data_IF_933565541047
#
_entry.id   IF_933565541047
#
_cell.length_a   1.000
_cell.length_b   1.000
_cell.length_c   1.000
_cell.angle_alpha   90.00
_cell.angle_beta   90.00
_cell.angle_gamma   90.00
#
_symmetry.space_group_name_H-M   'P 1'
#
loop_
_entity.id
_entity.type
_entity.pdbx_description
1 polymer ?
#
# COMPACT_ATOMS: atom_id res chain seq x y z
N UNK A 1 -0.29 23.14 -8.80
CA UNK A 1 -0.96 21.96 -8.48
C UNK A 1 0.09 20.59 -9.30
N UNK A 2 0.65 19.63 -8.32
CA UNK A 2 1.46 19.31 -8.89
C UNK A 2 0.22 18.25 -9.08
N UNK A 3 0.28 17.88 -10.03
CA UNK A 3 -1.14 16.30 -10.38
C UNK A 3 0.25 15.20 -11.16
N UNK A 4 0.20 14.53 -10.38
CA UNK A 4 1.12 13.29 -10.86
C UNK A 4 0.49 12.77 -12.05
N UNK A 5 0.83 12.75 -13.27
CA UNK A 5 0.43 12.36 -14.22
C UNK A 5 0.92 10.94 -14.54
N UNK A 6 1.37 10.25 -13.99
CA UNK A 6 2.28 8.91 -13.76
C UNK A 6 1.77 7.88 -12.95
N UNK A 7 0.67 8.06 -12.25
CA UNK A 7 -0.05 7.03 -11.99
C UNK A 7 -1.39 6.73 -12.59
N UNK A 8 -1.34 5.37 -12.92
CA UNK A 8 -1.87 4.85 -13.83
C UNK A 8 -3.63 4.55 -13.02
N UNK A 9 -4.56 5.04 -13.18
CA UNK A 9 -5.68 4.26 -12.55
C UNK A 9 -5.91 2.74 -12.80
N UNK A 10 -6.57 2.15 -11.66
CA UNK A 10 -6.41 0.87 -11.63
C UNK A 10 -8.17 0.29 -11.46
N UNK A 11 -8.85 0.12 -11.87
CA UNK A 11 -10.19 -0.30 -11.34
C UNK A 11 -10.41 -1.59 -11.06
N UNK A 12 -11.25 -2.18 -10.19
CA UNK A 12 -11.47 -3.61 -9.88
C UNK A 12 -12.87 -4.13 -10.37
N UNK A 13 -13.43 -4.89 -9.25
CA UNK A 13 -15.07 -5.08 -9.60
C UNK A 13 -15.45 -3.91 -8.73
N UNK A 14 -15.28 -3.38 -7.33
CA UNK A 14 -16.37 -2.74 -6.86
C UNK A 14 -14.94 -1.25 -6.01
N UNK A 15 -13.99 -0.99 -6.58
CA UNK A 15 -12.87 -0.11 -6.15
C UNK A 15 -12.27 0.82 -8.05
N UNK A 16 -12.43 1.87 -7.65
CA UNK A 16 -10.80 3.26 -8.60
C UNK A 16 -10.19 3.06 -7.91
N UNK A 17 -9.05 3.13 -8.08
CA UNK A 17 -7.60 3.57 -7.41
C UNK A 17 -6.89 4.24 -8.39
N UNK A 18 -6.61 6.02 -7.97
CA UNK A 18 -6.17 6.81 -8.67
C UNK A 18 -5.17 8.06 -7.70
N UNK A 19 -4.77 8.26 -8.71
CA UNK A 19 -3.84 9.61 -7.87
C UNK A 19 -4.82 10.11 -6.78
N UNK A 20 -4.22 11.09 -6.11
CA UNK A 20 -4.89 11.83 -5.09
C UNK A 20 -4.55 13.25 -5.41
N UNK A 21 -5.78 13.74 -4.96
CA UNK A 21 -6.17 15.52 -5.32
C UNK A 21 -5.81 15.94 -4.00
N UNK A 22 -6.03 17.51 -4.35
CA UNK A 22 -6.31 18.17 -3.13
C UNK A 22 -7.83 18.42 -2.58
N UNK A 23 -8.49 18.00 -3.62
CA UNK A 23 -9.84 17.51 -3.20
C UNK A 23 -10.30 16.45 -2.05
N UNK A 24 -9.35 15.56 -2.35
CA UNK A 24 -9.20 14.73 -1.19
C UNK A 24 -9.21 15.08 0.51
N UNK A 25 -8.70 16.11 0.81
CA UNK A 25 -7.72 16.18 1.71
C UNK A 25 -8.76 16.24 2.64
N UNK A 26 -9.89 16.29 2.96
CA UNK A 26 -11.07 16.25 3.55
C UNK A 26 -11.46 14.61 4.26
N UNK A 27 -11.20 13.76 2.87
CA UNK A 27 -11.33 12.66 3.58
C UNK A 27 -10.10 11.91 3.84
N UNK A 28 -8.75 12.27 3.20
CA UNK A 28 -7.75 11.38 3.77
C UNK A 28 -7.67 11.97 5.55
N UNK A 29 -8.23 13.46 5.44
CA UNK A 29 -7.58 14.16 6.88
C UNK A 29 -8.92 13.27 7.96
N UNK A 30 -10.34 12.89 7.45
CA UNK A 30 -10.97 11.71 8.15
C UNK A 30 -10.41 10.70 8.34
N UNK A 31 -9.81 9.62 7.53
CA UNK A 31 -9.22 8.71 8.25
C UNK A 31 -7.68 8.70 8.33
N UNK A 32 -7.34 9.23 8.38
CA UNK A 32 -5.47 9.29 8.72
C UNK A 32 -5.72 10.29 10.12
N UNK A 33 -6.45 10.88 10.56
CA UNK A 33 -6.49 12.11 11.58
C UNK A 33 -7.46 11.20 12.84
N UNK A 34 -7.88 10.09 12.35
CA UNK A 34 -7.97 9.11 13.35
C UNK A 34 -7.11 8.53 14.25
N UNK A 35 -6.52 8.66 15.60
CA UNK A 35 -6.21 8.10 16.04
C UNK A 35 -5.76 6.76 15.98
N UNK A 36 -7.04 5.37 16.45
CA UNK A 36 -6.86 4.30 15.99
C UNK A 36 -6.51 4.16 14.49
N UNK A 37 -6.73 4.42 13.64
CA UNK A 37 -6.37 4.27 12.26
C UNK A 37 -5.10 4.64 11.95
N UNK A 38 -4.40 5.69 12.44
CA UNK A 38 -3.44 6.12 11.82
C UNK A 38 -2.04 5.46 13.40
N UNK A 39 -2.55 5.08 14.09
CA UNK A 39 -1.63 4.09 14.86
C UNK A 39 -1.42 2.63 14.31
N UNK A 40 -2.16 1.96 13.93
CA UNK A 40 -2.20 0.52 13.11
C UNK A 40 -1.55 0.89 11.83
N UNK A 41 -1.78 1.98 11.06
CA UNK A 41 -1.03 2.15 10.03
C UNK A 41 0.65 2.81 10.25
N UNK A 42 0.63 3.05 11.13
CA UNK A 42 2.03 2.71 11.80
C UNK A 42 2.81 4.81 11.39
N UNK A 43 1.76 5.29 11.32
CA UNK A 43 1.84 6.87 11.29
C UNK A 43 1.39 7.76 12.47
N UNK A 44 1.87 9.13 12.63
CA UNK A 44 1.21 10.15 13.55
C UNK A 44 -0.17 10.32 12.91
N UNK A 45 -1.12 10.33 13.71
CA UNK A 45 -2.81 11.03 12.83
C UNK A 45 -2.33 12.62 12.91
N UNK A 46 -3.11 13.03 12.04
CA UNK A 46 -3.26 13.95 10.97
C UNK A 46 -3.52 15.07 11.56
N UNK A 47 -3.35 16.52 12.17
CA UNK A 47 -4.40 17.35 13.03
C UNK A 47 -4.95 18.22 12.35
N UNK A 48 -4.71 19.15 10.63
CA UNK A 48 -5.81 19.42 10.01
C UNK A 48 -5.52 19.26 8.08
N UNK A 49 -6.19 19.73 7.50
CA UNK A 49 -6.67 19.89 6.36
C UNK A 49 -4.71 20.40 5.54
N UNK A 50 -4.07 21.12 6.23
CA UNK A 50 -2.54 21.39 5.93
C UNK A 50 -1.66 19.88 6.20
N UNK A 51 -2.21 18.89 6.54
CA UNK A 51 -1.20 18.09 6.87
C UNK A 51 -1.85 17.16 6.35
N UNK A 52 -2.39 16.95 5.58
CA UNK A 52 -3.77 16.00 4.73
C UNK A 52 -2.85 16.35 3.40
N UNK A 53 -2.84 17.67 3.06
CA UNK A 53 -2.39 18.21 1.49
C UNK A 53 -0.84 18.12 1.78
N UNK A 54 -0.09 18.21 2.76
CA UNK A 54 1.35 17.37 2.77
C UNK A 54 1.54 16.30 2.33
N UNK A 55 0.63 15.45 3.44
CA UNK A 55 0.87 13.73 2.28
C UNK A 55 0.12 13.70 1.17
N UNK A 56 -0.60 14.31 0.66
CA UNK A 56 -0.93 14.24 -0.63
C UNK A 56 0.15 14.89 -1.61
N UNK A 57 1.09 15.40 -0.82
CA UNK A 57 2.19 16.21 -1.59
C UNK A 57 3.26 15.37 -1.90
N UNK A 58 3.54 14.15 -0.52
CA UNK A 58 4.74 13.05 -0.91
C UNK A 58 4.43 12.50 -1.42
N UNK A 59 3.05 11.95 -1.45
CA UNK A 59 2.87 10.49 -2.19
C UNK A 59 2.65 11.27 -3.80
N UNK A 60 2.88 12.15 -4.18
CA UNK A 60 2.78 12.57 -5.34
C UNK A 60 3.88 13.36 -5.98
N UNK A 61 5.07 13.24 -5.17
CA UNK A 61 6.32 14.06 -5.64
C UNK A 61 7.39 13.02 -5.85
N UNK A 62 7.25 11.65 -5.73
CA UNK A 62 8.05 10.39 -5.99
C UNK A 62 7.70 9.59 -7.46
N UNK A 63 8.29 9.63 -7.64
CA UNK A 63 7.57 8.95 -9.28
C UNK A 63 7.68 7.64 -9.84
N UNK A 64 8.25 6.68 -8.97
CA UNK A 64 8.07 5.62 -8.47
C UNK A 64 7.63 5.16 -7.14
N UNK A 65 7.44 5.46 -6.48
CA UNK A 65 6.39 5.43 -5.17
C UNK A 65 4.99 6.14 -5.46
N UNK A 66 4.25 5.29 -6.29
CA UNK A 66 2.51 6.02 -6.40
C UNK A 66 2.17 5.43 -4.78
N UNK A 67 1.39 6.88 -4.58
CA UNK A 67 0.09 6.48 -4.05
C UNK A 67 -1.03 6.32 -4.71
N UNK A 68 -1.79 5.65 -3.81
CA UNK A 68 -3.29 5.91 -4.64
C UNK A 68 -4.03 5.62 -3.77
N UNK A 69 -5.29 6.60 -4.06
CA UNK A 69 -6.71 6.87 -3.14
C UNK A 69 -7.55 5.35 -3.70
N UNK A 70 -7.87 5.20 -2.52
CA UNK A 70 -9.29 4.15 -3.28
C UNK A 70 -10.85 4.91 -2.66
N UNK A 71 -11.19 4.33 -3.55
CA UNK A 71 -12.84 5.47 -3.83
C UNK A 71 -13.82 4.09 -4.20
N UNK A 72 -14.74 3.83 -3.99
CA UNK A 72 -15.69 2.82 -4.35
C UNK A 72 -16.25 3.28 -5.98
N UNK A 73 -16.79 2.63 -6.79
CA UNK A 73 -17.20 2.43 -7.95
C UNK A 73 -18.42 3.50 -7.79
N UNK A 74 -18.62 4.44 -8.99
CA UNK A 74 -19.65 5.59 -8.04
C UNK A 74 -19.93 6.17 -7.60
N UNK A 75 -19.03 6.39 -6.53
CA UNK A 75 -18.31 7.60 -5.51
C UNK A 75 -16.95 8.12 -5.73
N UNK A 76 -16.88 9.63 -5.32
CA UNK A 76 -15.45 10.04 -5.17
C UNK A 76 -15.14 9.98 -3.87
N UNK A 77 -15.48 9.62 -2.79
CA UNK A 77 -15.23 9.54 -1.43
C UNK A 77 -13.98 8.40 -1.69
N UNK A 78 -12.96 9.28 -0.52
CA UNK A 78 -11.78 8.32 -0.36
C UNK A 78 -11.81 7.65 0.41
N UNK A 79 -11.76 6.56 0.60
CA UNK A 79 -12.43 5.74 1.75
C UNK A 79 -10.81 5.27 2.34
N UNK A 80 -9.75 5.01 2.05
CA UNK A 80 -8.17 4.64 2.15
C UNK A 80 -7.17 4.66 1.19
N UNK A 81 -6.16 4.45 1.43
CA UNK A 81 -5.16 4.65 0.61
C UNK A 81 -4.05 3.32 0.53
N UNK A 82 -3.49 3.18 -0.63
CA UNK A 82 -2.38 2.01 -0.75
C UNK A 82 -0.91 2.95 -1.30
N UNK A 83 -0.15 3.15 -0.48
CA UNK A 83 1.24 3.32 -1.17
C UNK A 83 2.39 2.35 -1.42
N UNK A 84 3.47 2.34 -2.73
CA UNK A 84 3.97 2.05 -2.98
C UNK A 84 5.44 2.59 -2.62
N UNK A 85 6.31 2.14 -1.91
CA UNK A 85 7.74 2.66 -1.43
C UNK A 85 8.64 1.49 -1.72
N UNK A 86 9.93 1.60 -1.47
CA UNK A 86 11.16 0.75 -1.63
C UNK A 86 12.01 0.77 -0.24
N UNK A 87 11.84 -0.59 0.20
CA UNK A 87 12.21 -0.51 1.44
C UNK A 87 13.28 -2.11 1.11
N UNK A 88 14.36 -2.28 2.12
CA UNK A 88 15.79 -3.03 2.43
C UNK A 88 14.75 -4.30 3.09
N UNK A 89 14.70 -5.95 2.41
CA UNK A 89 14.27 -6.48 3.32
C UNK A 89 16.11 -7.24 4.08
N UNK A 90 15.53 -8.41 4.73
CA UNK A 90 16.73 -9.01 5.98
C UNK A 90 18.02 -9.37 5.04
N UNK A 91 17.69 -9.75 3.55
CA UNK A 91 19.07 -10.16 2.70
C UNK A 91 19.50 -8.67 1.96
N UNK A 92 19.12 -7.66 2.66
CA UNK A 92 19.58 -6.06 1.86
C UNK A 92 19.07 -6.17 0.36
N UNK A 93 18.02 -6.97 -0.05
CA UNK A 93 17.76 -6.91 -0.99
C UNK A 93 16.44 -5.55 -1.70
N UNK A 94 16.39 -4.39 -2.23
CA UNK A 94 15.53 -3.59 -2.68
C UNK A 94 14.28 -4.10 -3.02
N UNK A 95 13.69 -3.81 -2.43
CA UNK A 95 11.65 -4.60 -2.63
C UNK A 95 11.18 -3.47 -2.74
N UNK A 96 10.15 -3.73 -3.69
CA UNK A 96 8.40 -2.97 -3.58
C UNK A 96 7.77 -3.10 -2.41
N UNK A 97 7.49 -2.37 -1.41
CA UNK A 97 6.72 -2.64 -0.03
C UNK A 97 5.46 -1.57 -0.10
N UNK A 98 4.69 -2.91 0.34
CA UNK A 98 3.00 -2.08 0.57
C UNK A 98 2.67 -1.32 1.61
N UNK A 99 2.20 -0.01 1.78
CA UNK A 99 1.62 0.53 3.33
C UNK A 99 0.33 0.60 2.46
N UNK A 100 -0.82 0.54 3.75
CA UNK A 100 -1.90 0.80 3.46
C UNK A 100 -2.71 1.01 4.18
N UNK A 101 -3.59 2.09 4.32
CA UNK A 101 -4.79 2.60 5.42
C UNK A 101 -6.10 2.37 4.52
N UNK A 102 -6.96 2.17 5.82
CA UNK A 102 -8.59 2.29 5.46
C UNK A 102 -9.41 2.50 6.41
N UNK A 103 -10.20 3.55 6.13
CA UNK A 103 -11.09 4.29 6.74
C UNK A 103 -11.97 3.27 8.27
N UNK A 104 -11.58 3.43 9.28
CA UNK A 104 -12.76 2.18 10.23
C UNK A 104 -14.06 2.13 9.96
N UNK A 105 -15.10 3.45 9.06
CA UNK A 105 -16.64 2.99 8.64
C UNK A 105 -16.57 1.69 7.48
N UNK A 106 -15.48 1.37 6.74
CA UNK A 106 -15.54 0.44 6.00
C UNK A 106 -14.32 -0.65 5.97
N UNK A 107 -14.35 -0.96 7.26
CA UNK A 107 -13.42 -2.37 7.43
C UNK A 107 -14.39 -3.25 7.25
N UNK A 108 -13.97 -4.50 7.22
CA UNK A 108 -14.63 -6.03 7.19
C UNK A 108 -15.34 -6.45 5.74
N UNK A 109 -15.34 -5.40 4.56
CA UNK A 109 -15.88 -5.61 3.77
C UNK A 109 -15.10 -6.16 2.47
N UNK A 110 -14.08 -6.20 2.44
CA UNK A 110 -13.08 -6.95 1.89
C UNK A 110 -12.16 -6.42 0.48
N UNK A 111 -12.32 -4.76 0.81
CA UNK A 111 -12.48 -3.44 -0.14
C UNK A 111 -10.54 -3.50 0.46
N UNK A 112 -10.06 -3.78 1.63
CA UNK A 112 -8.43 -3.58 1.10
C UNK A 112 -7.92 -4.98 0.74
N UNK A 113 -8.31 -6.28 0.85
CA UNK A 113 -7.71 -6.65 0.41
C UNK A 113 -7.88 -7.24 -1.21
N UNK A 114 -8.92 -6.26 -1.66
CA UNK A 114 -9.02 -6.21 -3.54
C UNK A 114 -8.27 -5.44 -3.78
N UNK A 115 -7.98 -4.28 -3.26
CA UNK A 115 -7.04 -2.92 -3.66
C UNK A 115 -5.97 -3.56 -3.62
N UNK A 116 -5.29 -4.26 -2.31
CA UNK A 116 -4.12 -4.93 -2.58
C UNK A 116 -3.61 -5.94 -3.86
N UNK A 117 -4.89 -6.53 -4.18
CA UNK A 117 -4.45 -7.62 -5.75
C UNK A 117 -4.05 -7.54 -6.55
N UNK A 118 -5.23 -5.57 -6.76
CA UNK A 118 -4.88 -5.29 -7.99
C UNK A 118 -3.64 -4.36 -8.11
N UNK A 119 -2.91 -3.55 -7.14
CA UNK A 119 -1.83 -3.34 -7.12
C UNK A 119 -0.72 -4.24 -7.20
N UNK A 120 -0.86 -5.06 -6.34
CA UNK A 120 0.41 -6.48 -6.79
C UNK A 120 0.50 -6.61 -8.26
N UNK A 121 -1.34 -7.41 -8.93
CA UNK A 121 -1.30 -7.40 -10.50
C UNK A 121 -0.91 -6.50 -11.41
N UNK A 122 -0.69 -5.02 -10.67
CA UNK A 122 -0.23 -3.79 -11.36
C UNK A 122 1.31 -4.02 -11.69
N UNK A 123 2.26 -4.10 -10.92
CA UNK A 123 3.48 -4.09 -10.35
C UNK A 123 4.02 -5.13 -10.48
N UNK A 124 3.40 -6.97 -11.03
CA UNK A 124 3.83 -7.35 -11.61
C UNK A 124 3.41 -7.48 -13.41
N UNK A 125 2.92 -7.03 -13.80
CA UNK A 125 2.24 -6.96 -15.00
C UNK A 125 3.45 -5.76 -15.81
N UNK A 126 3.21 -4.88 -15.20
CA UNK A 126 3.97 -3.37 -15.69
C UNK A 126 5.08 -2.85 -15.24
N UNK A 127 5.35 -3.40 -14.12
CA UNK A 127 6.94 -2.89 -13.77
C UNK A 127 7.84 -3.92 -13.45
N UNK A 128 7.71 -5.06 -13.97
CA UNK A 128 9.05 -6.37 -14.35
C UNK A 128 8.84 -6.56 -12.62
N UNK A 129 8.54 -6.51 -11.62
CA UNK A 129 8.88 -6.75 -10.45
C UNK A 129 8.33 -8.36 -9.68
N UNK A 130 9.66 -8.71 -9.05
CA UNK A 130 9.26 -10.35 -8.65
C UNK A 130 9.16 -11.01 -7.70
N UNK A 131 8.98 -9.64 -6.94
CA UNK A 131 8.72 -9.57 -5.43
C UNK A 131 8.05 -8.91 -4.56
N UNK A 132 7.48 -8.71 -4.07
CA UNK A 132 6.64 -7.43 -3.07
C UNK A 132 6.61 -7.88 -1.56
N UNK A 133 6.90 -6.95 -0.66
CA UNK A 133 7.16 -7.10 0.55
C UNK A 133 5.79 -6.34 0.89
N UNK A 134 5.62 -6.81 2.04
CA UNK A 134 4.91 -5.48 3.28
C UNK A 134 5.82 -5.93 4.69
N UNK A 135 5.48 -5.02 5.56
CA UNK A 135 6.05 -4.90 7.01
C UNK A 135 4.63 -4.53 7.99
N UNK A 136 4.34 -5.83 8.29
CA UNK A 136 3.37 -5.66 8.87
C UNK A 136 3.40 -5.78 10.41
N UNK A 137 3.12 -4.90 11.91
CA UNK A 137 3.20 -5.45 13.16
C UNK A 137 2.46 -6.23 13.28
N UNK A 138 3.32 -7.78 14.45
CA UNK A 138 2.93 -8.91 14.80
C UNK A 138 1.17 -8.70 15.27
N UNK A 139 0.99 -7.43 16.30
CA UNK A 139 -0.37 -7.45 16.81
C UNK A 139 -0.88 -6.51 15.99
N UNK A 140 -0.84 -6.68 14.72
CA UNK A 140 -2.17 -5.82 13.58
C UNK A 140 -2.58 -7.08 12.82
N UNK A 141 -3.43 -7.69 13.58
CA UNK A 141 -3.95 -9.28 12.81
C UNK A 141 -5.18 -8.52 11.73
N UNK A 142 -5.47 -7.62 11.40
CA UNK A 142 -6.30 -7.06 10.12
C UNK A 142 -5.66 -7.23 9.53
N UNK A 143 -4.23 -6.06 9.36
CA UNK A 143 -3.35 -6.22 8.45
C UNK A 143 -2.73 -7.40 8.04
N UNK A 144 -2.66 -8.20 9.14
CA UNK A 144 -1.83 -9.40 8.68
C UNK A 144 -3.00 -10.57 7.72
N UNK A 145 -4.48 -10.39 7.96
CA UNK A 145 -5.59 -10.91 7.83
C UNK A 145 -5.57 -10.67 6.40
N UNK A 146 -4.87 -9.01 5.65
CA UNK A 146 -5.12 -8.44 4.44
C UNK A 146 -4.06 -9.40 3.53
N UNK A 147 -2.61 -9.41 3.91
CA UNK A 147 -1.50 -9.61 3.33
C UNK A 147 -1.80 -11.53 2.80
N UNK A 148 -1.94 -11.89 4.09
CA UNK A 148 -2.26 -14.01 4.08
C UNK A 148 -3.55 -14.00 3.24
N UNK A 149 -4.47 -13.32 2.82
CA UNK A 149 -6.02 -13.51 1.96
C UNK A 149 -5.23 -12.71 0.17
N UNK A 150 -4.35 -12.39 0.50
CA UNK A 150 -3.39 -11.80 -1.40
C UNK A 150 -2.48 -12.71 -1.36
N UNK A 151 -2.27 -13.63 -0.64
CA UNK A 151 -1.33 -14.61 -1.05
C UNK A 151 0.24 -14.33 -0.71
N UNK A 152 0.38 -13.43 0.38
CA UNK A 152 1.48 -13.32 1.18
C UNK A 152 2.10 -14.32 2.04
N UNK A 153 3.20 -15.05 2.11
CA UNK A 153 3.61 -15.71 3.12
C UNK A 153 4.37 -14.94 4.14
N UNK A 154 4.47 -14.84 5.49
CA UNK A 154 5.20 -14.51 6.34
C UNK A 154 6.36 -14.90 5.98
N UNK A 155 7.91 -14.51 6.33
CA UNK A 155 8.74 -14.59 6.29
C UNK A 155 9.07 -15.14 7.97
N UNK A 156 9.79 -16.79 7.54
CA UNK A 156 10.31 -17.23 8.94
C UNK A 156 11.34 -17.08 9.60
N UNK A 157 12.37 -16.44 8.79
CA UNK A 157 13.59 -15.66 9.49
C UNK A 157 13.12 -14.41 10.17
N UNK A 158 12.78 -13.91 10.94
CA UNK A 158 12.12 -12.74 11.77
C UNK A 158 13.41 -11.35 11.85
N UNK A 159 13.09 -10.74 11.04
CA UNK A 159 14.15 -9.49 11.29
C UNK A 159 13.95 -9.17 12.95
N UNK A 160 14.77 -9.50 13.92
CA UNK A 160 14.49 -8.87 14.91
C UNK A 160 14.63 -7.33 15.15
N UNK A 161 15.32 -6.56 14.49
CA UNK A 161 15.54 -5.41 14.14
C UNK A 161 14.90 -4.81 13.33
N UNK A 162 13.76 -4.80 12.39
CA UNK A 162 13.21 -4.08 11.57
C UNK A 162 11.53 -3.57 12.94
N UNK A 163 11.79 -2.31 13.46
CA UNK A 163 10.86 -1.45 14.25
C UNK A 163 10.56 -0.71 13.31
N UNK A 164 8.57 -0.47 13.41
CA UNK A 164 8.09 0.61 12.98
C UNK A 164 8.64 2.33 14.27
N UNK A 165 7.84 3.12 13.23
CA UNK A 165 8.24 4.68 14.15
C UNK A 165 8.04 4.55 15.40
N UNK A 166 7.02 3.49 16.19
CA UNK A 166 6.69 3.56 17.54
C UNK A 166 7.51 2.52 18.16
N UNK A 167 8.84 2.52 17.79
CA UNK A 167 9.77 1.32 18.18
C UNK A 167 9.08 -0.36 18.24
N UNK A 168 7.84 -0.17 17.18
CA UNK A 168 6.81 -2.16 17.77
C UNK A 168 7.81 -2.65 16.56
N UNK A 169 8.29 -4.50 16.80
CA UNK A 169 9.07 -5.15 15.72
C UNK A 169 7.78 -5.16 14.79
N UNK A 170 8.54 -5.52 13.22
CA UNK A 170 7.87 -5.58 12.20
C UNK A 170 8.14 -7.37 11.57
N UNK A 171 6.85 -7.97 11.32
CA UNK A 171 7.04 -9.05 10.58
C UNK A 171 6.74 -8.64 8.52
N UNK A 172 7.77 -9.57 7.99
CA UNK A 172 7.97 -9.10 6.68
C UNK A 172 6.94 -10.31 6.13
N UNK A 173 6.25 -9.76 4.80
CA UNK A 173 5.97 -10.93 4.15
C UNK A 173 5.48 -10.69 2.71
N UNK A 174 5.75 -11.90 2.15
CA UNK A 174 6.88 -11.71 0.87
C UNK A 174 5.04 -12.05 -0.27
N UNK A 175 5.16 -12.03 -1.18
CA UNK A 175 4.31 -11.86 -2.53
C UNK A 175 5.16 -12.47 -3.94
N UNK A 176 5.54 -13.75 -4.03
CA UNK A 176 6.34 -14.17 -5.16
C UNK A 176 5.54 -13.92 -6.27
N UNK A 177 6.12 -13.52 -7.49
CA UNK A 177 5.41 -13.26 -9.02
C UNK A 177 5.42 -15.07 -9.15
N UNK A 178 4.42 -15.43 -9.58
CA UNK A 178 3.72 -16.92 -9.91
C UNK A 178 4.66 -16.39 -12.10
N UNK A 179 5.79 -16.98 -12.06
CA UNK A 179 5.88 -17.47 -13.18
C UNK A 179 5.03 -17.67 -14.62
N UNK A 180 4.47 -17.04 -15.09
CA UNK A 180 4.02 -17.21 -16.27
C UNK A 180 4.58 -18.64 -17.42
N UNK A 181 3.55 -19.57 -17.45
CA UNK A 181 3.76 -20.16 -18.47
C UNK A 181 4.70 -20.06 -19.74
N UNK A 182 4.48 -19.04 -19.94
CA UNK A 182 4.75 -17.75 -21.85
C UNK A 182 5.92 -16.99 -21.44
N UNK A 183 6.32 -17.16 -20.08
CA UNK A 183 7.95 -16.25 -19.55
C UNK A 183 8.98 -16.93 -20.39
N UNK A 184 9.27 -17.18 -21.56
CA UNK A 184 10.42 -17.43 -22.18
C UNK A 184 11.75 -16.87 -20.84
N UNK A 185 12.74 -17.72 -21.13
CA UNK A 185 14.05 -17.32 -20.28
C UNK A 185 14.32 -16.40 -20.78
N UNK A 186 15.01 -14.97 -20.95
CA UNK A 186 15.72 -14.39 -21.59
C UNK A 186 17.02 -15.05 -22.04
N UNK A 187 17.22 -15.10 -23.58
CA UNK A 187 18.85 -15.94 -24.19
C UNK A 187 19.87 -15.23 -23.48
N UNK A 188 20.84 -16.19 -22.74
CA UNK A 188 21.71 -15.94 -22.34
C UNK A 188 22.73 -15.19 -23.34
N UNK A 189 22.93 -14.32 -23.62
CA UNK A 189 23.75 -13.42 -24.22
C UNK A 189 25.43 -13.91 -23.57
#
# INVERSE_FOLDING_TARGET
MITNTHIRTIETERLVLRAMTYDDAADVLAFAGDHDTAYWAGMEPLEDLADARAMIDLGNCIPDEPQYAITLKGSDKVIGAIEVSYSEDIQENILPTLGYILSSEVTRHGYMSEAVSAVCDDLFRNHRVDRIMCEIRKDNIPSRGVALKCGFVQNPYQSRWKLNHYGKPLDEFFLDRVPCPFDEPEPLT
#
